data_IF_990814517276
#
_entry.id   IF_990814517276
#
_cell.length_a   1.000
_cell.length_b   1.000
_cell.length_c   1.000
_cell.angle_alpha   90.00
_cell.angle_beta   90.00
_cell.angle_gamma   90.00
#
_symmetry.space_group_name_H-M   'P 1'
#
loop_
_entity.id
_entity.type
_entity.pdbx_description
1 polymer ?
#
# COMPACT_ATOMS: atom_id res chain seq x y z
N UNK A 1 2.83 -1.91 11.67
CA UNK A 1 1.60 -1.97 11.36
C UNK A 1 1.53 -2.37 10.29
N UNK A 2 0.48 -3.33 10.15
CA UNK A 2 -0.16 -3.88 8.95
C UNK A 2 -0.93 -2.98 7.89
N UNK A 3 -1.56 -2.90 6.79
CA UNK A 3 -2.31 -2.80 5.88
C UNK A 3 -3.03 -4.00 5.34
N UNK A 4 -4.43 -3.72 5.78
CA UNK A 4 -5.58 -4.57 5.11
C UNK A 4 -6.29 -4.18 4.54
N UNK A 5 -7.51 -5.68 3.65
CA UNK A 5 -7.79 -5.21 2.38
C UNK A 5 -9.26 -4.22 2.71
N UNK A 6 -9.80 -4.05 3.99
CA UNK A 6 -10.58 -3.62 4.36
C UNK A 6 -10.27 -2.09 5.13
N UNK A 7 -9.06 -1.38 4.35
CA UNK A 7 -8.98 0.04 4.89
C UNK A 7 -9.13 0.71 3.63
N UNK A 8 -9.45 1.57 3.79
CA UNK A 8 -9.61 2.70 2.62
C UNK A 8 -8.18 3.17 2.31
N UNK A 9 -8.78 3.44 0.51
CA UNK A 9 -6.94 3.76 0.07
C UNK A 9 -6.49 5.58 0.66
N UNK A 10 -7.80 6.11 0.84
CA UNK A 10 -7.62 7.16 1.16
C UNK A 10 -6.92 7.23 2.45
N UNK A 11 -7.08 6.39 3.23
CA UNK A 11 -6.81 6.34 4.80
C UNK A 11 -5.59 5.92 4.60
N UNK A 12 -4.63 4.63 3.78
CA UNK A 12 -3.46 4.47 3.69
C UNK A 12 -2.59 5.45 3.01
N UNK A 13 -3.03 6.15 2.16
CA UNK A 13 -2.20 7.06 1.26
C UNK A 13 -1.78 8.57 2.12
N UNK A 14 -3.34 8.40 3.26
CA UNK A 14 -3.08 9.66 3.94
C UNK A 14 -1.91 9.27 5.39
N UNK A 15 -2.01 8.49 5.70
CA UNK A 15 -1.28 7.89 6.94
C UNK A 15 0.66 7.68 6.04
N UNK A 16 0.85 6.92 4.93
CA UNK A 16 1.55 6.48 4.79
C UNK A 16 2.23 7.22 3.13
N UNK A 17 2.88 8.23 2.56
CA UNK A 17 2.99 8.95 1.65
C UNK A 17 3.17 8.26 0.52
N UNK A 18 4.43 7.58 1.08
CA UNK A 18 5.15 6.06 0.52
C UNK A 18 4.23 5.03 -0.73
N UNK A 19 2.77 5.21 0.36
CA UNK A 19 2.18 4.08 -0.19
C UNK A 19 1.09 4.49 -1.87
N UNK A 20 1.41 6.07 -1.41
CA UNK A 20 1.04 6.37 -3.19
C UNK A 20 1.94 5.98 -4.32
N UNK A 21 2.81 5.77 -4.15
CA UNK A 21 3.80 5.28 -5.49
C UNK A 21 2.98 3.99 -5.83
N UNK A 22 2.72 2.56 -4.77
CA UNK A 22 2.25 1.64 -4.92
C UNK A 22 0.74 1.86 -5.76
N UNK A 23 0.00 2.97 -5.00
CA UNK A 23 -1.07 2.75 -5.17
C UNK A 23 -1.28 3.44 -7.74
N UNK A 24 -0.34 4.17 -7.34
CA UNK A 24 -0.71 4.47 -8.59
C UNK A 24 0.45 3.35 -9.40
N UNK A 25 0.76 2.68 -9.51
CA UNK A 25 1.44 1.39 -10.00
C UNK A 25 -0.02 0.86 -10.42
N UNK A 26 -0.68 0.72 -10.13
CA UNK A 26 -2.09 -0.55 -9.79
C UNK A 26 -3.26 0.37 -10.25
N UNK A 27 -2.77 2.31 -11.04
CA UNK A 27 -3.69 2.58 -11.27
C UNK A 27 -5.23 3.03 -10.40
N UNK A 28 -4.80 2.84 -9.10
CA UNK A 28 -5.44 2.93 -7.91
C UNK A 28 -5.71 4.62 -7.50
N UNK A 29 -7.33 4.98 -7.24
CA UNK A 29 -7.16 6.67 -7.09
C UNK A 29 -6.72 6.98 -5.50
N UNK A 30 -5.86 7.42 -5.13
CA UNK A 30 -5.70 7.66 -3.76
C UNK A 30 -5.98 8.54 -2.97
N UNK A 31 -7.03 9.37 -3.58
CA UNK A 31 -8.11 10.26 -2.88
C UNK A 31 -9.45 9.53 -2.53
N UNK A 32 -9.71 8.05 -2.84
CA UNK A 32 -11.00 6.94 -2.79
C UNK A 32 -11.01 6.45 -1.85
N UNK A 33 -12.32 6.68 -1.02
CA UNK A 33 -12.99 6.79 0.15
C UNK A 33 -13.25 5.28 0.29
N UNK A 34 -12.88 3.93 -0.98
CA UNK A 34 -13.60 2.96 -1.20
C UNK A 34 -12.55 1.90 -0.38
N UNK A 35 -12.82 0.94 0.04
CA UNK A 35 -12.02 -0.35 0.89
C UNK A 35 -10.78 -0.77 -0.19
N UNK A 36 -9.53 -1.36 -0.12
CA UNK A 36 -8.84 -2.12 -1.12
C UNK A 36 -9.49 -3.18 -1.69
N UNK A 37 -10.58 -3.95 -1.19
CA UNK A 37 -11.00 -4.74 -1.35
C UNK A 37 -12.17 -4.09 -2.83
N UNK A 38 -12.74 -3.24 -2.54
CA UNK A 38 -13.62 -2.55 -3.45
C UNK A 38 -13.16 -2.30 -4.97
N UNK A 39 -11.45 -2.11 -4.91
CA UNK A 39 -10.43 -1.62 -6.67
C UNK A 39 -10.40 -2.83 -7.28
N UNK A 40 -9.92 -3.98 -6.47
CA UNK A 40 -9.10 -5.05 -6.29
C UNK A 40 -9.19 -5.90 -5.69
N UNK A 41 -9.38 -7.70 -6.88
CA UNK A 41 -9.95 -8.80 -5.51
C UNK A 41 -9.04 -9.89 -6.39
N UNK A 42 -8.90 -11.19 -5.85
CA UNK A 42 -8.68 -12.26 -5.72
C UNK A 42 -7.02 -11.47 -5.51
N UNK A 43 -6.03 -12.37 -6.63
CA UNK A 43 -4.54 -12.09 -5.92
C UNK A 43 -3.84 -11.00 -6.33
N UNK A 44 -4.91 -10.20 -7.11
CA UNK A 44 -4.21 -8.71 -7.78
C UNK A 44 -4.12 -7.84 -6.24
N UNK A 45 -5.32 -8.18 -5.00
CA UNK A 45 -5.53 -7.68 -4.18
C UNK A 45 -3.96 -8.01 -2.94
N UNK A 46 -3.98 -9.23 -3.10
CA UNK A 46 -3.04 -9.49 -2.21
C UNK A 46 -1.73 -9.14 -2.46
N UNK A 47 -1.14 -9.14 -3.71
CA UNK A 47 -0.04 -8.54 -4.21
C UNK A 47 0.08 -7.27 -3.89
N UNK A 48 -0.71 -6.66 -4.31
CA UNK A 48 -0.42 -4.75 -3.22
C UNK A 48 -1.02 -4.75 -2.34
N UNK A 49 -1.85 -5.48 -1.45
CA UNK A 49 -1.32 -5.89 0.21
C UNK A 49 -0.02 -6.01 0.21
N UNK A 50 0.67 -6.98 -0.07
CA UNK A 50 2.16 -7.68 -0.03
C UNK A 50 2.83 -6.29 -0.27
N UNK A 51 2.66 -5.76 -1.19
CA UNK A 51 3.60 -4.80 -1.57
C UNK A 51 3.84 -3.13 -0.76
N UNK A 52 2.27 -2.70 -0.37
CA UNK A 52 2.05 -2.10 0.63
C UNK A 52 2.89 -2.05 1.97
N UNK A 53 2.47 -3.20 2.30
CA UNK A 53 3.14 -3.84 3.73
C UNK A 53 5.05 -4.11 3.59
N UNK A 54 4.96 -3.94 2.26
CA UNK A 54 6.68 -4.54 2.43
C UNK A 54 7.34 -3.07 2.09
N UNK A 55 6.51 -1.84 1.56
CA UNK A 55 7.04 -0.37 1.27
C UNK A 55 7.31 0.05 2.38
N UNK A 56 6.02 0.09 3.61
CA UNK A 56 6.00 0.63 5.11
C UNK A 56 6.66 -0.58 5.77
N UNK A 57 6.87 -1.75 6.04
CA UNK A 57 7.91 -2.39 6.65
C UNK A 57 9.54 -2.12 5.97
N UNK A 58 9.65 -2.12 4.72
CA UNK A 58 11.48 -1.20 4.52
C UNK A 58 11.41 0.11 4.49
N UNK A 59 10.53 1.52 5.03
CA UNK A 59 10.92 2.23 5.28
C UNK A 59 11.27 2.81 6.71
N UNK A 60 11.09 1.10 7.24
CA UNK A 60 12.16 1.03 9.11
C UNK A 60 13.07 0.46 8.48
N UNK A 61 13.79 -0.35 7.33
CA UNK A 61 15.00 -0.56 7.26
C UNK A 61 15.67 0.15 6.17
N UNK A 62 16.22 1.15 6.32
CA UNK A 62 17.48 1.36 5.98
C UNK A 62 18.29 0.42 6.52
N UNK A 63 18.56 -0.84 5.58
CA UNK A 63 19.57 -1.32 5.82
C UNK A 63 20.59 -0.66 5.41
N UNK A 64 21.27 -0.09 5.73
CA UNK A 64 23.05 0.14 6.41
C UNK A 64 23.66 -1.37 5.77
N UNK A 65 23.33 -1.35 4.68
CA UNK A 65 24.89 -2.62 4.23
C UNK A 65 24.98 -2.09 2.78
N UNK A 66 26.38 -1.36 3.49
CA UNK A 66 27.30 -0.38 2.22
C UNK A 66 28.31 -0.40 2.47
N UNK A 67 28.99 -0.78 3.32
CA UNK A 67 30.61 -0.98 3.20
C UNK A 67 31.44 -0.01 4.30
#
# INVERSE_FOLDING_TARGET
MVITAEMPVSGIANSWEETKEAFNKYDIPVGSNKALKEHLQGKDLDLLISDLNKTIGSSGVTCIEGG
#
